data_IF_377494240788
#
_entry.id   IF_377494240788
#
_cell.length_a   1.000
_cell.length_b   1.000
_cell.length_c   1.000
_cell.angle_alpha   90.00
_cell.angle_beta   90.00
_cell.angle_gamma   90.00
#
_symmetry.space_group_name_H-M   'P 1'
#
loop_
_entity.id
_entity.type
_entity.pdbx_description
1 polymer ?
#
# COMPACT_ATOMS: atom_id res chain seq x y z
N UNK A 1 -12.66 -21.26 4.10
CA UNK A 1 -12.26 -19.79 4.91
C UNK A 1 -10.64 -20.30 5.90
N UNK A 2 -9.77 -19.36 5.54
CA UNK A 2 -8.32 -19.82 6.34
C UNK A 2 -7.95 -18.58 6.89
N UNK A 3 -8.48 -19.13 8.30
CA UNK A 3 -8.17 -18.14 9.84
C UNK A 3 -6.49 -17.85 9.41
N UNK A 4 -5.95 -16.31 9.56
CA UNK A 4 -4.75 -16.33 10.25
C UNK A 4 -4.95 -16.49 11.83
N UNK A 5 -3.68 -16.58 12.36
CA UNK A 5 -3.60 -16.41 13.53
C UNK A 5 -3.30 -15.13 14.24
N UNK A 6 -3.67 -14.64 15.40
CA UNK A 6 -3.59 -12.84 15.91
C UNK A 6 -2.07 -12.24 15.52
N UNK A 7 -0.99 -13.08 15.87
CA UNK A 7 0.38 -12.62 15.46
C UNK A 7 0.61 -12.63 13.87
N UNK A 8 -0.09 -13.44 12.99
CA UNK A 8 -0.02 -13.17 11.33
C UNK A 8 -0.66 -12.58 10.76
N UNK A 9 -1.37 -11.78 12.09
CA UNK A 9 -2.35 -10.58 11.59
C UNK A 9 -1.50 -8.96 11.59
N UNK A 10 -0.88 -9.25 12.82
CA UNK A 10 -0.22 -7.70 12.98
C UNK A 10 0.98 -8.10 12.40
N UNK A 11 1.99 -9.29 11.92
CA UNK A 11 3.12 -8.77 11.43
C UNK A 11 2.61 -8.63 9.75
N UNK A 12 1.74 -9.34 9.19
CA UNK A 12 0.88 -8.46 7.79
C UNK A 12 0.85 -7.11 7.74
N UNK A 13 0.20 -6.80 9.00
CA UNK A 13 -0.38 -5.09 8.82
C UNK A 13 1.18 -4.33 8.86
N UNK A 14 2.18 -4.62 9.56
CA UNK A 14 3.45 -4.02 9.84
C UNK A 14 4.09 -4.34 8.54
N UNK A 15 4.24 -5.47 7.61
CA UNK A 15 4.05 -5.37 6.37
C UNK A 15 3.42 -4.43 5.53
N UNK A 16 2.53 -4.05 5.32
CA UNK A 16 1.38 -3.74 5.18
C UNK A 16 2.12 -1.88 4.83
N UNK A 17 2.56 -2.08 6.00
CA UNK A 17 2.73 -0.16 6.39
C UNK A 17 4.22 0.29 6.37
N UNK A 18 4.96 -0.98 6.27
CA UNK A 18 6.25 -0.58 5.60
C UNK A 18 6.40 -0.73 3.83
N UNK A 19 5.21 -1.05 3.47
CA UNK A 19 5.41 -1.14 1.82
C UNK A 19 4.57 0.20 1.52
N UNK A 20 3.55 0.29 2.39
CA UNK A 20 2.59 1.96 2.12
C UNK A 20 4.00 2.85 1.85
N UNK A 21 4.61 2.99 2.94
CA UNK A 21 5.94 4.38 3.36
C UNK A 21 7.03 3.93 1.91
N UNK A 22 7.34 2.85 1.76
CA UNK A 22 7.97 2.79 0.52
C UNK A 22 7.46 3.17 -0.65
N UNK A 23 6.13 2.75 -1.04
CA UNK A 23 5.52 3.65 -1.90
C UNK A 23 5.62 5.31 -1.73
N UNK A 24 5.19 5.49 -0.91
CA UNK A 24 5.45 7.06 -0.62
C UNK A 24 7.09 7.89 -0.71
N UNK A 25 7.74 6.99 -0.74
CA UNK A 25 9.11 7.42 -0.73
C UNK A 25 9.27 7.54 -2.18
N UNK A 26 9.00 6.30 -3.22
CA UNK A 26 8.91 6.36 -4.69
C UNK A 26 8.80 7.06 -5.24
N UNK A 27 6.96 7.67 -4.89
CA UNK A 27 6.27 8.27 -5.32
C UNK A 27 6.83 9.77 -5.47
N UNK A 28 7.46 10.49 -4.08
CA UNK A 28 8.03 11.34 -3.83
C UNK A 28 9.78 11.59 -5.00
N UNK A 29 10.19 10.42 -5.16
CA UNK A 29 11.63 10.52 -5.84
C UNK A 29 11.07 10.33 -7.44
N UNK A 30 10.18 10.21 -7.66
CA UNK A 30 9.67 10.07 -9.22
C UNK A 30 8.98 12.06 -9.44
N UNK A 31 8.17 11.92 -8.71
CA UNK A 31 7.62 13.34 -9.03
C UNK A 31 8.99 14.30 -9.00
N UNK A 32 10.38 13.94 -7.76
CA UNK A 32 11.75 15.03 -7.74
C UNK A 32 12.21 15.28 -9.28
N UNK A 33 12.71 13.63 -9.72
CA UNK A 33 12.73 13.29 -10.99
C UNK A 33 12.51 13.98 -12.73
N UNK A 34 10.64 14.29 -12.31
CA UNK A 34 10.08 15.15 -13.16
C UNK A 34 10.51 16.12 -13.23
N UNK A 35 10.35 16.91 -12.34
CA UNK A 35 10.71 18.10 -12.23
C UNK A 35 12.39 18.46 -12.19
N UNK A 36 12.78 17.94 -11.94
CA UNK A 36 14.60 18.04 -12.83
C UNK A 36 14.63 17.62 -14.40
N UNK A 37 13.74 16.82 -14.77
CA UNK A 37 13.80 16.46 -16.22
C UNK A 37 13.85 18.03 -17.33
N UNK A 38 14.25 18.06 -18.64
CA UNK A 38 13.89 19.04 -19.21
C UNK A 38 12.91 18.56 -20.01
N UNK A 39 11.90 19.49 -20.75
CA UNK A 39 10.69 18.44 -21.48
C UNK A 39 11.25 17.95 -22.76
N UNK A 40 12.02 18.09 -23.09
CA UNK A 40 13.29 17.64 -24.05
C UNK A 40 13.22 16.00 -24.15
N UNK A 41 12.85 15.52 -22.91
CA UNK A 41 13.40 13.89 -22.78
C UNK A 41 12.00 13.02 -22.61
N UNK A 42 11.73 12.96 -23.79
CA UNK A 42 9.90 12.56 -23.96
C UNK A 42 10.21 10.92 -23.77
N UNK A 43 11.08 10.63 -23.64
CA UNK A 43 11.07 8.82 -23.03
C UNK A 43 11.11 8.47 -21.51
N UNK A 44 11.80 9.90 -21.02
CA UNK A 44 11.95 9.54 -19.56
C UNK A 44 10.76 10.02 -18.88
N UNK A 45 9.86 10.87 -19.41
CA UNK A 45 8.54 11.19 -19.09
C UNK A 45 7.46 10.35 -19.24
N UNK A 46 7.81 9.35 -20.18
CA UNK A 46 7.12 8.10 -20.40
C UNK A 46 7.12 7.08 -19.94
N UNK A 47 8.84 7.04 -19.14
CA UNK A 47 9.02 6.35 -18.10
C UNK A 47 8.64 6.33 -16.55
N UNK A 48 8.41 7.85 -16.35
CA UNK A 48 7.78 8.55 -15.51
C UNK A 48 6.71 7.99 -15.02
N UNK A 49 5.55 8.28 -15.93
CA UNK A 49 4.32 8.08 -16.13
C UNK A 49 3.58 6.71 -15.80
N UNK A 50 4.77 5.98 -16.34
CA UNK A 50 4.05 4.35 -16.43
C UNK A 50 4.62 3.51 -14.81
N UNK A 51 5.75 4.23 -14.33
CA UNK A 51 6.11 4.29 -12.63
C UNK A 51 4.77 4.78 -11.85
N UNK A 52 4.50 5.86 -12.06
CA UNK A 52 2.97 6.51 -11.41
C UNK A 52 2.13 5.38 -11.51
N UNK A 53 1.71 5.15 -12.70
CA UNK A 53 0.72 3.96 -12.90
C UNK A 53 0.88 2.50 -12.27
N UNK A 54 1.89 2.41 -12.17
CA UNK A 54 2.34 0.87 -11.64
C UNK A 54 2.11 1.11 -9.55
N UNK A 55 2.71 2.78 -9.30
CA UNK A 55 2.64 3.13 -7.53
C UNK A 55 1.39 3.17 -7.54
N UNK A 56 0.43 3.98 -8.52
CA UNK A 56 -1.34 4.24 -8.08
C UNK A 56 -2.04 2.30 -8.30
N UNK A 57 -1.74 1.50 -9.08
CA UNK A 57 -1.79 0.13 -8.72
C UNK A 57 -1.10 -0.70 -7.51
N UNK A 58 0.06 -0.37 -6.95
CA UNK A 58 -0.23 -1.25 -5.85
C UNK A 58 -0.55 -0.27 -4.61
N UNK A 59 -0.78 0.87 -4.86
CA UNK A 59 -1.32 1.67 -3.20
C UNK A 59 -2.85 0.73 -3.50
N UNK A 60 -3.59 0.56 -4.65
CA UNK A 60 -5.02 -0.09 -4.76
C UNK A 60 -4.73 -1.42 -3.88
N UNK A 61 -4.01 -1.77 -4.22
CA UNK A 61 -4.10 -3.71 -4.15
C UNK A 61 -4.13 -3.25 -2.71
N UNK A 62 -2.79 -2.74 -1.72
CA UNK A 62 -3.04 -2.59 -0.75
C UNK A 62 -3.97 -2.14 0.11
N UNK A 63 -4.68 -1.08 -0.14
CA UNK A 63 -5.74 -0.75 0.31
C UNK A 63 -7.26 -1.23 -0.32
N UNK A 64 -7.00 -2.43 -1.13
CA UNK A 64 -7.95 -3.53 -1.27
C UNK A 64 -8.08 -4.44 -0.35
N UNK A 65 -6.63 -5.22 0.15
CA UNK A 65 -6.65 -5.72 1.20
C UNK A 65 -7.69 -5.58 2.31
N UNK A 66 -8.44 -6.55 2.85
CA UNK A 66 -9.68 -5.83 3.38
C UNK A 66 -9.26 -6.04 4.85
N UNK A 67 -10.29 -4.45 5.10
CA UNK A 67 -10.34 -4.31 6.60
C UNK A 67 -11.27 -5.07 7.13
N UNK A 68 -11.70 -6.75 6.56
CA UNK A 68 -12.23 -7.28 6.93
C UNK A 68 -11.42 -8.63 8.10
N UNK A 69 -10.09 -8.10 8.38
CA UNK A 69 -9.82 -8.65 9.17
C UNK A 69 -9.28 -7.60 10.23
N UNK A 70 -9.83 -6.53 10.43
CA UNK A 70 -9.63 -5.41 11.46
C UNK A 70 -10.97 -5.46 12.39
N UNK A 71 -12.17 -6.03 11.53
CA UNK A 71 -13.45 -6.08 11.94
C UNK A 71 -13.62 -6.99 12.71
N UNK A 72 -13.30 -8.03 12.14
CA UNK A 72 -13.39 -9.49 12.80
C UNK A 72 -13.05 -9.83 14.59
N UNK A 73 -12.09 -9.00 14.85
CA UNK A 73 -11.85 -8.51 16.83
C UNK A 73 -12.62 -7.91 17.62
N UNK A 74 -13.00 -7.02 16.91
CA UNK A 74 -14.44 -6.39 17.75
C UNK A 74 -15.81 -7.29 17.63
N UNK A 75 -16.45 -8.27 17.12
CA UNK A 75 -17.51 -9.15 17.42
C UNK A 75 -16.82 -9.57 18.61
N UNK A 76 -15.88 -10.71 18.49
CA UNK A 76 -15.34 -11.43 19.42
C UNK A 76 -15.33 -11.46 20.81
N UNK A 77 -15.46 -10.12 21.54
CA UNK A 77 -14.96 -9.59 22.92
C UNK A 77 -16.51 -9.30 23.09
N UNK A 78 -17.72 -9.06 22.47
CA UNK A 78 -19.07 -8.82 22.77
C UNK A 78 -19.69 -9.83 23.06
N UNK A 79 -19.72 -11.06 22.47
CA UNK A 79 -19.93 -12.49 22.87
C UNK A 79 -19.83 -13.40 24.43
N UNK A 80 -18.63 -12.79 24.71
CA UNK A 80 -17.95 -13.65 25.71
C UNK A 80 -18.44 -13.28 27.25
N UNK A 81 -19.65 -12.18 27.44
CA UNK A 81 -20.01 -11.11 28.75
C UNK A 81 -21.91 -11.24 28.85
N UNK A 82 -21.97 -12.60 28.22
CA UNK A 82 -23.38 -12.97 28.44
C UNK A 82 -23.37 -14.74 28.86
#
# INVERSE_FOLDING_TARGET
MVTMSPNQSEEYELLLEALRTRINVLNASVFLLKNNMTDRDLKSMEYINRINLELERIRRLLNQTPEHLIAMKTKDIKSADI
#
